data_IF_315623748570
#
_entry.id   IF_315623748570
#
_cell.length_a   1.000
_cell.length_b   1.000
_cell.length_c   1.000
_cell.angle_alpha   90.00
_cell.angle_beta   90.00
_cell.angle_gamma   90.00
#
_symmetry.space_group_name_H-M   'P 1'
#
loop_
_entity.id
_entity.type
_entity.pdbx_description
1 polymer ?
#
# COMPACT_ATOMS: atom_id res chain seq x y z
N UNK A 1 4.38 9.43 22.40
CA UNK A 1 4.74 10.44 21.72
C UNK A 1 6.33 9.96 21.39
N UNK A 2 6.85 9.79 20.82
CA UNK A 2 8.18 9.16 19.81
C UNK A 2 7.92 8.30 18.63
N UNK A 3 8.35 9.04 17.34
CA UNK A 3 8.63 8.74 15.91
C UNK A 3 9.43 7.34 16.02
N UNK A 4 8.99 6.24 14.69
CA UNK A 4 10.39 5.48 14.16
C UNK A 4 10.78 6.27 13.08
N UNK A 5 12.19 6.08 12.87
CA UNK A 5 13.01 6.88 12.24
C UNK A 5 13.05 6.21 10.73
N UNK A 6 12.97 6.92 9.81
CA UNK A 6 12.53 6.76 8.12
C UNK A 6 13.64 6.11 7.62
N UNK A 7 13.71 4.98 6.54
CA UNK A 7 14.49 4.81 5.93
C UNK A 7 15.34 5.39 4.78
N UNK A 8 15.85 6.15 5.40
CA UNK A 8 16.75 7.26 4.36
C UNK A 8 18.25 7.74 4.36
N UNK A 9 18.60 6.54 5.29
CA UNK A 9 20.06 6.56 6.25
C UNK A 9 21.16 5.56 5.14
N UNK A 10 20.56 4.51 4.94
CA UNK A 10 21.20 3.17 3.99
C UNK A 10 22.39 3.60 2.37
N UNK A 11 21.49 5.18 2.38
CA UNK A 11 22.53 5.46 0.70
C UNK A 11 23.59 6.75 1.44
N UNK A 12 23.75 6.78 1.99
CA UNK A 12 24.99 7.78 2.48
C UNK A 12 26.09 7.52 3.20
N UNK A 13 26.12 6.11 3.09
CA UNK A 13 27.53 6.05 4.08
C UNK A 13 28.44 5.13 3.06
N UNK A 14 28.54 5.27 1.92
CA UNK A 14 29.46 4.82 1.06
C UNK A 14 30.58 5.89 0.42
N UNK A 15 30.01 7.23 0.68
CA UNK A 15 30.33 8.57 0.00
C UNK A 15 31.43 8.96 0.66
N UNK A 16 31.16 8.95 1.63
CA UNK A 16 31.80 9.30 3.08
C UNK A 16 33.11 8.79 3.48
N UNK A 17 33.51 7.78 2.57
CA UNK A 17 34.85 6.55 3.61
C UNK A 17 36.08 7.22 2.47
N UNK A 18 35.73 7.90 1.70
CA UNK A 18 36.84 7.98 0.56
C UNK A 18 37.35 9.49 0.85
N UNK A 19 37.13 10.38 1.90
CA UNK A 19 37.50 11.69 1.95
C UNK A 19 38.73 11.61 3.01
N UNK A 20 39.13 10.60 3.68
CA UNK A 20 39.35 10.92 5.20
C UNK A 20 40.69 10.11 4.99
N UNK A 21 40.98 9.39 4.48
CA UNK A 21 42.22 8.25 4.19
C UNK A 21 43.04 9.30 2.80
N UNK A 22 43.06 10.76 2.83
CA UNK A 22 44.10 11.59 1.84
C UNK A 22 44.68 12.65 2.99
N UNK A 23 44.28 12.72 4.11
CA UNK A 23 44.81 14.06 4.52
C UNK A 23 46.32 13.75 5.46
N UNK A 24 46.47 12.47 6.00
CA UNK A 24 47.32 12.11 7.21
C UNK A 24 48.02 11.62 6.79
N UNK A 25 49.27 12.17 6.09
CA UNK A 25 51.03 11.87 6.17
C UNK A 25 51.58 12.65 5.94
N UNK A 26 51.78 13.64 6.11
CA UNK A 26 52.85 14.87 6.34
C UNK A 26 53.28 14.86 7.66
N UNK A 27 53.75 14.37 8.61
CA UNK A 27 55.11 14.47 9.51
C UNK A 27 56.21 13.87 9.88
N UNK A 28 57.29 14.46 9.30
CA UNK A 28 58.72 14.31 9.50
C UNK A 28 59.51 13.04 9.95
N UNK A 29 60.57 13.04 9.21
CA UNK A 29 61.62 12.39 10.22
C UNK A 29 63.30 12.69 9.39
N UNK A 30 64.24 13.40 10.11
CA UNK A 30 65.45 13.91 9.52
C UNK A 30 66.69 12.26 10.22
N UNK A 31 67.32 12.04 8.93
CA UNK A 31 68.75 12.01 9.01
C UNK A 31 69.36 10.81 9.97
N UNK A 32 69.99 10.04 10.21
CA UNK A 32 71.58 9.93 8.76
C UNK A 32 71.54 8.44 8.51
N UNK A 33 72.55 8.65 7.13
CA UNK A 33 73.62 8.02 5.91
C UNK A 33 74.05 7.13 6.92
N UNK A 34 74.23 6.23 5.87
CA UNK A 34 75.37 4.60 6.18
C UNK A 34 75.58 4.73 5.11
N UNK A 35 76.57 4.67 4.10
CA UNK A 35 77.28 4.70 2.57
C UNK A 35 77.11 2.87 2.69
N UNK A 36 76.69 2.74 0.87
CA UNK A 36 77.29 1.75 0.36
C UNK A 36 76.87 1.64 -1.46
N UNK A 37 77.73 1.86 -1.87
CA UNK A 37 77.66 1.82 -3.56
C UNK A 37 77.22 0.48 -4.13
N UNK A 38 76.50 0.27 -4.10
CA UNK A 38 76.31 -0.36 -5.73
C UNK A 38 75.36 0.23 -6.81
N UNK A 39 75.89 0.17 -7.92
CA UNK A 39 75.69 0.47 -9.53
C UNK A 39 75.47 -1.17 -10.11
N UNK A 40 74.31 -1.98 -10.45
CA UNK A 40 73.83 -1.97 -11.95
C UNK A 40 73.19 -2.04 -12.62
N UNK A 41 72.63 -0.84 -13.03
CA UNK A 41 72.04 -1.33 -15.12
C UNK A 41 70.65 -2.18 -14.68
N UNK A 42 69.79 -1.81 -15.26
CA UNK A 42 68.28 -1.88 -15.72
C UNK A 42 67.15 -1.08 -15.22
N UNK A 43 66.80 -0.67 -16.81
CA UNK A 43 65.58 -0.07 -17.10
C UNK A 43 65.13 1.29 -16.23
N UNK A 44 64.86 2.10 -16.98
CA UNK A 44 64.07 3.23 -16.92
C UNK A 44 62.86 2.78 -17.26
N UNK A 45 62.28 2.03 -16.31
CA UNK A 45 60.49 2.14 -16.75
C UNK A 45 59.85 3.36 -16.88
N UNK A 46 59.63 3.70 -18.03
CA UNK A 46 58.91 4.81 -18.83
C UNK A 46 57.65 4.64 -18.07
N UNK A 47 56.66 4.98 -16.57
CA UNK A 47 56.05 4.86 -16.70
C UNK A 47 55.32 6.27 -16.81
N UNK A 48 55.05 5.57 -18.42
CA UNK A 48 53.97 6.99 -19.26
C UNK A 48 52.62 6.68 -18.80
N UNK A 49 52.34 7.60 -17.94
CA UNK A 49 50.89 7.76 -17.48
C UNK A 49 50.02 8.23 -19.02
N UNK A 50 49.42 7.33 -19.32
CA UNK A 50 48.93 7.40 -20.40
C UNK A 50 47.88 9.00 -20.23
N UNK A 51 48.20 9.75 -20.75
CA UNK A 51 46.94 11.46 -20.67
C UNK A 51 46.19 10.53 -21.76
N UNK A 52 45.35 10.67 -20.97
CA UNK A 52 43.66 10.17 -21.56
C UNK A 52 43.57 11.58 -22.35
N UNK A 53 43.19 11.35 -23.75
CA UNK A 53 43.57 12.25 -24.85
C UNK A 53 42.10 13.66 -24.34
N UNK A 54 42.02 14.76 -24.75
CA UNK A 54 40.99 15.92 -24.04
C UNK A 54 39.49 15.37 -24.79
N UNK A 55 39.63 14.95 -25.52
CA UNK A 55 38.21 14.06 -26.37
C UNK A 55 37.60 13.60 -25.26
N UNK A 56 38.28 12.26 -24.48
CA UNK A 56 37.77 11.34 -23.74
C UNK A 56 37.24 11.97 -22.59
N UNK A 57 38.05 13.04 -22.21
CA UNK A 57 37.70 13.75 -20.88
C UNK A 57 36.35 14.45 -21.28
N UNK A 58 36.21 15.19 -22.20
CA UNK A 58 35.35 15.68 -22.68
C UNK A 58 33.42 15.15 -22.60
N UNK A 59 33.69 14.31 -23.35
CA UNK A 59 33.12 13.24 -23.33
C UNK A 59 32.87 12.29 -22.12
N UNK A 60 33.65 11.88 -21.34
CA UNK A 60 33.30 11.48 -20.11
C UNK A 60 32.50 12.58 -19.07
N UNK A 61 33.23 13.56 -19.17
CA UNK A 61 32.34 14.50 -18.40
C UNK A 61 30.78 14.68 -18.90
N UNK A 62 30.62 15.30 -20.03
CA UNK A 62 29.12 15.07 -20.48
C UNK A 62 28.05 13.92 -20.28
N UNK A 63 29.01 13.10 -20.00
CA UNK A 63 28.30 11.40 -20.23
C UNK A 63 27.91 11.15 -18.28
N UNK A 64 28.75 11.47 -17.90
CA UNK A 64 28.93 11.43 -16.61
C UNK A 64 27.31 12.95 -16.08
N UNK A 65 27.43 13.74 -16.46
CA UNK A 65 26.69 15.22 -16.05
C UNK A 65 25.46 14.34 -16.81
N UNK A 66 25.08 13.74 -17.59
CA UNK A 66 23.58 13.29 -18.28
C UNK A 66 23.41 12.41 -17.28
N UNK A 67 24.22 11.45 -17.14
CA UNK A 67 23.86 10.28 -16.40
C UNK A 67 23.12 10.52 -14.95
N UNK A 68 23.72 11.76 -14.21
CA UNK A 68 23.84 12.59 -12.73
C UNK A 68 22.28 12.99 -13.35
N UNK A 69 22.21 13.77 -14.18
CA UNK A 69 20.56 14.27 -14.42
C UNK A 69 19.46 12.93 -14.55
N UNK A 70 20.05 12.32 -15.38
CA UNK A 70 18.82 10.92 -15.62
C UNK A 70 18.86 10.57 -14.41
N UNK A 71 19.58 10.02 -13.51
CA UNK A 71 19.66 9.14 -12.13
C UNK A 71 18.59 10.03 -11.05
N UNK A 72 18.95 11.89 -11.03
CA UNK A 72 18.10 12.52 -10.00
C UNK A 72 16.64 12.74 -10.67
N UNK A 73 16.35 12.47 -12.17
CA UNK A 73 15.14 12.93 -12.70
C UNK A 73 14.18 11.67 -12.44
N UNK A 74 15.10 10.53 -12.68
CA UNK A 74 14.22 8.94 -12.73
C UNK A 74 14.13 9.14 -10.56
N UNK A 75 14.89 9.09 -9.95
CA UNK A 75 14.54 9.03 -8.49
C UNK A 75 13.89 9.95 -7.86
N UNK A 76 13.33 11.41 -8.97
CA UNK A 76 12.63 11.76 -8.26
C UNK A 76 11.06 11.49 -8.90
N UNK A 77 11.21 11.09 -10.42
CA UNK A 77 9.67 10.69 -10.62
C UNK A 77 9.65 8.93 -9.54
N UNK A 78 10.39 8.51 -9.47
CA UNK A 78 10.19 6.92 -8.34
C UNK A 78 9.79 8.04 -7.36
N UNK A 79 10.29 8.62 -6.58
CA UNK A 79 9.39 9.30 -5.44
C UNK A 79 8.42 9.41 -5.58
N UNK A 80 7.94 10.49 -6.57
CA UNK A 80 6.89 11.17 -6.52
C UNK A 80 5.69 9.78 -6.97
N UNK A 81 5.87 9.21 -7.68
CA UNK A 81 4.90 8.03 -8.13
C UNK A 81 4.37 6.94 -6.72
N UNK A 82 5.50 6.73 -6.32
CA UNK A 82 5.43 5.74 -5.02
C UNK A 82 4.58 5.99 -3.68
N UNK A 83 4.68 7.74 -3.56
CA UNK A 83 3.71 8.76 -2.97
C UNK A 83 2.57 8.55 -3.35
N UNK A 84 2.21 8.90 -4.94
CA UNK A 84 1.09 9.32 -5.36
C UNK A 84 0.10 7.75 -5.17
N UNK A 85 0.85 6.64 -5.14
CA UNK A 85 0.00 5.48 -5.41
C UNK A 85 -0.25 4.91 -3.71
N UNK A 86 0.71 5.25 -3.19
CA UNK A 86 0.83 4.98 -1.99
C UNK A 86 -0.53 5.66 -1.08
N UNK A 87 -1.03 6.92 -1.59
CA UNK A 87 -2.20 7.80 -1.25
C UNK A 87 -3.40 7.66 -2.01
N UNK A 88 -3.40 6.48 -3.49
CA UNK A 88 -4.36 5.73 -3.90
C UNK A 88 -4.47 4.71 -2.96
N UNK A 89 -3.98 3.66 -2.52
CA UNK A 89 -4.09 3.02 -1.52
C UNK A 89 -4.89 3.57 -0.38
N UNK A 90 -4.20 3.77 0.23
CA UNK A 90 -4.81 3.98 1.31
C UNK A 90 -6.47 5.33 1.16
N UNK A 91 -6.36 5.95 0.02
CA UNK A 91 -8.04 6.10 -0.27
C UNK A 91 -9.07 4.73 -0.60
N UNK A 92 -8.33 3.70 -1.63
CA UNK A 92 -8.67 3.20 -2.17
C UNK A 92 -8.97 1.83 -0.35
N UNK A 93 -8.60 1.57 0.03
CA UNK A 93 -8.55 0.66 1.23
C UNK A 93 -9.41 1.75 2.88
N UNK A 94 -9.85 3.00 2.40
CA UNK A 94 -10.63 3.93 3.56
C UNK A 94 -11.62 3.82 2.66
N UNK A 95 -12.21 4.11 0.86
CA UNK A 95 -13.44 3.18 0.40
C UNK A 95 -13.57 2.41 0.62
N UNK A 96 -12.83 0.92 0.18
CA UNK A 96 -13.12 -0.34 1.15
C UNK A 96 -13.87 -0.74 2.55
N UNK A 97 -13.25 0.18 3.38
CA UNK A 97 -13.93 -0.04 5.04
C UNK A 97 -14.97 0.74 4.72
N UNK A 98 -15.60 1.73 4.30
CA UNK A 98 -16.83 2.14 4.08
C UNK A 98 -17.65 1.53 3.49
N UNK A 99 -17.75 0.68 2.49
CA UNK A 99 -18.36 -0.13 1.83
C UNK A 99 -18.57 -1.50 2.95
N UNK A 100 -17.45 -2.16 3.57
CA UNK A 100 -17.86 -2.98 4.56
C UNK A 100 -18.77 -2.81 5.61
N UNK A 101 -18.63 -1.33 5.95
CA UNK A 101 -19.69 -1.11 7.54
C UNK A 101 -20.69 -0.68 6.95
N UNK A 102 -20.99 -0.10 5.63
CA UNK A 102 -21.99 0.17 5.00
C UNK A 102 -23.27 -1.29 4.64
N UNK A 103 -22.25 -2.44 4.25
CA UNK A 103 -22.77 -3.94 4.06
C UNK A 103 -23.32 -4.27 5.31
N UNK A 104 -22.32 -4.35 6.17
CA UNK A 104 -22.78 -4.64 7.53
C UNK A 104 -24.09 -4.20 8.18
N UNK A 105 -24.04 -2.89 8.13
CA UNK A 105 -24.80 -1.89 8.57
C UNK A 105 -26.51 -2.13 7.93
N UNK A 106 -26.08 -2.26 6.49
CA UNK A 106 -27.76 -2.38 5.75
C UNK A 106 -28.15 -3.86 6.39
N UNK A 107 -27.86 -4.80 6.99
CA UNK A 107 -28.11 -6.24 7.11
C UNK A 107 -28.32 -6.10 8.52
N UNK A 108 -28.24 -5.04 9.46
CA UNK A 108 -28.00 -5.04 10.39
C UNK A 108 -29.68 -3.89 10.41
N UNK A 109 -29.96 -3.16 9.85
CA UNK A 109 -31.26 -2.12 9.63
C UNK A 109 -31.71 -3.49 9.09
N UNK A 110 -31.69 -4.47 8.50
CA UNK A 110 -33.49 -5.31 7.48
C UNK A 110 -33.80 -5.96 8.67
N UNK A 111 -32.56 -6.78 9.80
CA UNK A 111 -32.94 -7.51 10.75
C UNK A 111 -33.39 -6.19 11.86
N UNK A 112 -33.29 -5.03 12.04
CA UNK A 112 -34.18 -3.97 12.52
C UNK A 112 -35.57 -3.97 12.06
N UNK A 113 -35.44 -4.24 10.56
CA UNK A 113 -37.09 -3.98 10.35
C UNK A 113 -37.98 -4.72 10.46
N UNK A 114 -37.24 -5.89 10.78
CA UNK A 114 -38.19 -7.70 10.99
C UNK A 114 -38.44 -7.42 12.02
N UNK A 115 -37.83 -7.11 12.93
CA UNK A 115 -38.05 -7.06 14.41
C UNK A 115 -39.14 -6.17 14.70
N UNK A 116 -39.11 -5.00 14.62
CA UNK A 116 -39.91 -3.99 14.41
C UNK A 116 -41.58 -3.98 13.77
N UNK A 117 -41.39 -4.89 13.06
CA UNK A 117 -43.19 -5.32 12.48
C UNK A 117 -43.57 -6.30 13.30
N UNK A 118 -42.39 -6.95 13.81
CA UNK A 118 -43.27 -8.13 14.78
C UNK A 118 -43.14 -7.14 16.73
N UNK A 119 -42.13 -6.83 16.84
CA UNK A 119 -42.37 -6.48 17.95
C UNK A 119 -43.70 -5.88 18.49
N UNK A 120 -44.22 -4.74 17.82
CA UNK A 120 -45.57 -4.00 18.45
C UNK A 120 -46.23 -4.88 18.16
N UNK A 121 -46.33 -6.11 18.05
CA UNK A 121 -47.83 -6.47 17.72
C UNK A 121 -48.80 -7.11 19.34
N UNK A 122 -49.96 -6.81 18.75
CA UNK A 122 -51.05 -6.93 19.68
C UNK A 122 -50.67 -8.23 20.24
N UNK A 123 -50.67 -9.67 19.91
CA UNK A 123 -50.19 -11.01 19.57
C UNK A 123 -48.85 -11.31 20.38
N UNK A 124 -48.06 -10.54 19.95
CA UNK A 124 -46.41 -10.83 20.27
C UNK A 124 -46.60 -10.46 22.00
N UNK A 125 -47.24 -8.67 22.17
CA UNK A 125 -47.60 -8.72 23.55
C UNK A 125 -48.36 -9.45 24.62
N UNK A 126 -49.17 -10.06 23.99
CA UNK A 126 -50.36 -10.79 25.04
C UNK A 126 -49.41 -12.19 24.83
N UNK A 127 -48.65 -12.53 24.38
CA UNK A 127 -47.98 -13.97 24.38
C UNK A 127 -46.98 -14.06 25.23
N UNK A 128 -46.48 -12.52 25.48
CA UNK A 128 -45.20 -12.13 26.94
C UNK A 128 -46.18 -11.99 28.06
N UNK A 129 -47.21 -11.44 28.20
CA UNK A 129 -47.56 -11.73 29.36
C UNK A 129 -48.57 -12.80 29.82
N UNK A 130 -48.56 -13.82 28.72
CA UNK A 130 -48.84 -15.39 28.76
C UNK A 130 -50.32 -15.36 28.84
N UNK A 131 -50.74 -14.52 28.25
CA UNK A 131 -52.48 -14.66 27.54
C UNK A 131 -52.73 -15.14 26.55
N UNK A 132 -51.93 -15.61 25.61
CA UNK A 132 -52.00 -16.03 24.34
C UNK A 132 -51.15 -17.22 24.25
N UNK A 133 -50.80 -18.45 24.80
CA UNK A 133 -49.85 -19.24 24.87
C UNK A 133 -49.63 -20.11 23.79
N UNK A 134 -50.41 -20.02 22.31
CA UNK A 134 -50.24 -21.01 21.53
C UNK A 134 -49.75 -20.17 20.36
N UNK A 135 -49.33 -18.82 20.41
CA UNK A 135 -48.86 -17.66 19.63
C UNK A 135 -47.61 -18.49 18.59
N UNK A 136 -46.36 -19.27 19.53
CA UNK A 136 -45.86 -19.34 18.79
C UNK A 136 -46.27 -20.90 17.28
N UNK A 137 -46.94 -21.50 17.74
CA UNK A 137 -47.11 -22.49 16.56
C UNK A 137 -48.40 -21.84 15.77
N UNK A 138 -49.47 -20.79 16.10
CA UNK A 138 -50.25 -20.16 15.37
C UNK A 138 -49.45 -19.31 14.07
N UNK A 139 -48.23 -18.27 14.87
CA UNK A 139 -47.49 -16.98 13.60
C UNK A 139 -46.14 -17.78 12.97
N UNK A 140 -45.31 -18.78 14.39
CA UNK A 140 -43.63 -18.74 14.24
C UNK A 140 -43.81 -20.14 13.29
N UNK A 141 -44.42 -20.60 12.79
CA UNK A 141 -43.63 -21.68 12.05
C UNK A 141 -42.98 -21.72 11.38
N UNK A 142 -42.42 -23.12 11.00
CA UNK A 142 -40.49 -22.84 10.71
C UNK A 142 -40.20 -22.51 8.85
N UNK A 143 -41.59 -22.26 8.37
CA UNK A 143 -41.60 -21.13 6.96
C UNK A 143 -41.66 -19.50 6.79
N UNK A 144 -42.58 -19.59 8.49
CA UNK A 144 -42.64 -17.93 8.30
C UNK A 144 -40.80 -17.63 9.01
N UNK A 145 -40.27 -18.29 9.80
CA UNK A 145 -38.53 -17.62 9.85
C UNK A 145 -38.09 -17.93 8.94
N UNK A 146 -38.12 -19.34 8.06
CA UNK A 146 -37.71 -18.83 7.02
C UNK A 146 -37.94 -18.01 5.91
N UNK A 147 -39.01 -17.32 5.47
CA UNK A 147 -39.64 -16.09 5.34
C UNK A 147 -39.08 -15.31 5.62
N UNK A 148 -38.93 -14.76 7.20
CA UNK A 148 -37.96 -13.66 7.65
C UNK A 148 -36.53 -13.56 7.64
N UNK A 149 -35.84 -14.47 6.41
CA UNK A 149 -34.47 -14.62 6.19
C UNK A 149 -33.60 -14.43 7.98
N UNK A 150 -33.95 -15.09 9.07
CA UNK A 150 -33.37 -14.80 10.42
C UNK A 150 -33.12 -16.35 10.70
N UNK A 151 -31.75 -16.83 11.10
CA UNK A 151 -31.91 -17.71 11.61
C UNK A 151 -31.53 -18.04 13.13
N UNK A 152 -32.30 -17.16 14.06
CA UNK A 152 -32.35 -16.73 15.31
C UNK A 152 -33.58 -15.85 15.01
N UNK A 153 -35.01 -16.45 16.37
CA UNK A 153 -36.23 -15.58 16.53
C UNK A 153 -36.16 -16.05 18.02
N UNK A 154 -36.08 -14.85 19.16
CA UNK A 154 -36.47 -15.55 20.56
C UNK A 154 -37.21 -14.15 21.27
N UNK A 155 -38.11 -14.54 22.00
CA UNK A 155 -38.72 -13.60 22.59
C UNK A 155 -38.38 -13.94 24.18
N UNK A 156 -38.36 -12.66 24.70
CA UNK A 156 -38.07 -13.06 26.18
C UNK A 156 -39.20 -12.03 26.99
N UNK A 157 -39.27 -12.67 27.83
CA UNK A 157 -39.55 -11.45 29.13
C UNK A 157 -39.32 -10.76 29.50
N UNK A 158 -39.41 -9.05 30.40
CA UNK A 158 -39.06 -8.06 30.99
C UNK A 158 -37.80 -8.36 31.66
N UNK A 159 -38.41 -9.73 32.09
CA UNK A 159 -35.90 -10.03 33.30
C UNK A 159 -35.58 -10.25 32.40
N UNK A 160 -35.72 -10.74 31.28
CA UNK A 160 -34.45 -11.60 29.86
C UNK A 160 -34.68 -12.81 30.40
N UNK A 161 -35.96 -13.46 31.00
CA UNK A 161 -36.35 -15.03 30.87
C UNK A 161 -36.76 -15.45 29.06
N UNK A 162 -36.39 -16.17 28.69
CA UNK A 162 -36.46 -17.09 27.59
C UNK A 162 -38.03 -17.70 27.33
N UNK A 163 -38.85 -16.96 26.85
CA UNK A 163 -39.85 -17.38 26.73
C UNK A 163 -40.17 -18.59 25.35
N UNK A 164 -39.65 -18.00 24.22
CA UNK A 164 -39.70 -18.59 22.95
C UNK A 164 -38.15 -18.35 22.58
N UNK A 165 -37.87 -19.65 22.29
CA UNK A 165 -36.44 -20.06 21.15
C UNK A 165 -37.24 -20.36 19.69
N UNK A 166 -36.76 -20.23 18.52
CA UNK A 166 -37.03 -20.67 17.22
C UNK A 166 -36.21 -20.55 16.32
N UNK A 167 -35.25 -21.29 15.73
CA UNK A 167 -34.31 -21.55 15.18
C UNK A 167 -34.60 -22.19 13.42
N UNK A 168 -34.31 -21.03 12.39
CA UNK A 168 -34.45 -21.82 10.83
C UNK A 168 -33.04 -22.21 10.21
N UNK A 169 -32.59 -23.32 9.36
CA UNK A 169 -31.64 -23.38 8.63
C UNK A 169 -32.07 -22.41 6.90
N UNK A 170 -31.66 -21.69 6.95
CA UNK A 170 -31.62 -20.77 5.38
C UNK A 170 -31.10 -21.48 4.07
N UNK A 171 -29.55 -22.69 4.68
CA UNK A 171 -29.89 -23.31 3.37
C UNK A 171 -30.19 -24.66 3.36
N UNK A 172 -30.41 -25.61 4.55
CA UNK A 172 -30.82 -26.74 4.55
C UNK A 172 -32.26 -26.88 4.20
N UNK A 173 -33.32 -25.72 4.90
CA UNK A 173 -34.64 -25.71 4.94
C UNK A 173 -34.92 -26.68 6.00
N UNK A 174 -35.81 -25.99 7.03
CA UNK A 174 -36.27 -26.47 8.22
C UNK A 174 -35.56 -25.62 9.52
N UNK A 175 -36.39 -26.40 10.67
CA UNK A 175 -36.29 -25.73 12.01
C UNK A 175 -34.70 -26.29 12.76
N UNK A 176 -34.13 -25.19 12.90
CA UNK A 176 -32.62 -25.44 14.00
C UNK A 176 -32.91 -25.41 15.19
N UNK A 177 -32.33 -26.34 15.63
CA UNK A 177 -32.39 -25.97 17.35
C UNK A 177 -31.47 -24.89 17.62
N UNK A 178 -31.80 -24.29 18.50
CA UNK A 178 -31.11 -22.91 19.33
C UNK A 178 -30.01 -23.29 19.97
N UNK A 179 -29.21 -23.67 20.50
CA UNK A 179 -28.23 -24.17 21.86
C UNK A 179 -28.67 -23.15 22.58
N UNK A 180 -28.74 -23.85 23.68
CA UNK A 180 -29.53 -22.97 24.92
C UNK A 180 -28.43 -21.54 25.92
N UNK A 181 -26.96 -21.79 25.37
CA UNK A 181 -26.45 -21.26 25.28
C UNK A 181 -26.19 -19.42 24.16
N UNK A 182 -26.72 -20.09 23.03
CA UNK A 182 -27.13 -18.79 22.17
C UNK A 182 -27.70 -18.21 22.60
N UNK A 183 -29.51 -18.99 22.83
CA UNK A 183 -30.74 -18.28 23.91
C UNK A 183 -30.16 -17.44 24.98
N UNK A 184 -29.23 -17.91 25.60
CA UNK A 184 -29.05 -16.85 26.65
C UNK A 184 -28.08 -15.64 26.68
N UNK A 185 -27.45 -16.12 25.70
CA UNK A 185 -26.37 -14.56 24.98
C UNK A 185 -27.04 -13.78 24.63
N UNK A 186 -27.86 -13.94 23.80
CA UNK A 186 -29.05 -12.95 23.06
C UNK A 186 -30.07 -12.43 24.35
N UNK A 187 -30.76 -13.38 25.78
CA UNK A 187 -31.17 -12.84 26.88
C UNK A 187 -30.21 -11.43 27.44
N UNK A 188 -29.08 -12.24 27.39
CA UNK A 188 -28.12 -11.08 28.39
C UNK A 188 -27.39 -10.05 27.29
N UNK A 189 -27.81 -10.09 25.91
CA UNK A 189 -27.55 -8.98 25.36
C UNK A 189 -28.84 -7.83 25.32
N UNK A 190 -30.25 -8.81 24.82
CA UNK A 190 -31.20 -7.73 25.15
C UNK A 190 -31.08 -6.99 26.79
N UNK A 191 -30.94 -7.44 27.84
CA UNK A 191 -30.43 -6.35 28.46
C UNK A 191 -29.99 -5.31 28.73
N UNK A 192 -29.03 -5.37 27.52
CA UNK A 192 -28.22 -4.10 27.36
C UNK A 192 -29.38 -2.98 26.70
N UNK A 193 -30.25 -3.60 25.85
CA UNK A 193 -31.22 -2.46 25.19
C UNK A 193 -32.02 -2.00 25.86
N UNK A 194 -31.93 -0.47 26.34
CA UNK A 194 -32.91 0.28 26.59
C UNK A 194 -34.81 0.13 26.28
N UNK A 195 -35.48 -0.62 27.44
CA UNK A 195 -36.73 -0.81 27.33
C UNK A 195 -38.13 0.18 26.84
N UNK A 196 -37.21 1.12 27.84
CA UNK A 196 -38.33 2.75 27.48
C UNK A 196 -38.27 3.38 26.50
N UNK A 197 -37.31 3.10 25.37
CA UNK A 197 -37.59 3.68 24.22
C UNK A 197 -37.98 3.18 23.17
N UNK A 198 -38.81 2.34 23.42
CA UNK A 198 -38.79 1.35 22.09
C UNK A 198 -37.98 1.10 20.76
N UNK A 199 -36.61 1.67 20.76
CA UNK A 199 -35.98 1.93 19.88
C UNK A 199 -35.22 0.24 19.37
N UNK A 200 -35.54 0.10 18.20
CA UNK A 200 -34.29 -1.28 17.70
C UNK A 200 -32.96 -0.99 18.13
N UNK A 201 -32.32 -1.98 19.30
CA UNK A 201 -30.63 -1.62 19.02
C UNK A 201 -30.25 -2.97 18.58
N UNK A 202 -28.68 -3.41 18.45
CA UNK A 202 -28.03 -4.52 17.92
C UNK A 202 -26.92 -4.26 17.45
N UNK A 203 -26.24 -5.19 16.84
CA UNK A 203 -24.88 -5.49 16.28
C UNK A 203 -24.50 -6.85 15.97
N UNK A 204 -22.67 -6.80 15.88
CA UNK A 204 -22.20 -8.49 16.09
C UNK A 204 -22.67 -8.78 17.78
N UNK A 205 -22.66 -9.52 17.74
CA UNK A 205 -22.37 -10.86 18.50
C UNK A 205 -21.83 -11.82 19.09
N UNK A 206 -21.09 -12.09 19.49
CA UNK A 206 -20.16 -13.64 19.69
C UNK A 206 -20.60 -14.93 20.44
N UNK A 207 -21.32 -15.72 19.32
CA UNK A 207 -21.37 -16.93 20.01
C UNK A 207 -20.51 -18.14 19.70
N UNK A 208 -21.02 -19.33 20.18
CA UNK A 208 -20.43 -20.64 20.07
C UNK A 208 -20.24 -21.21 18.68
N UNK A 209 -21.24 -20.76 18.16
CA UNK A 209 -20.93 -21.19 16.32
C UNK A 209 -20.42 -19.66 15.72
N UNK A 210 -20.42 -19.01 16.30
CA UNK A 210 -19.93 -18.22 15.37
C UNK A 210 -20.14 -16.42 15.82
N UNK A 211 -20.36 -15.74 14.42
CA UNK A 211 -20.62 -14.50 14.91
C UNK A 211 -21.85 -14.04 14.11
N UNK A 212 -22.70 -13.54 15.22
CA UNK A 212 -24.54 -13.27 15.24
C UNK A 212 -24.73 -12.20 14.54
N UNK A 213 -25.25 -11.28 13.65
CA UNK A 213 -25.70 -10.38 13.66
C UNK A 213 -26.70 -10.48 14.38
N UNK A 214 -27.30 -9.41 15.06
CA UNK A 214 -28.19 -9.61 16.22
C UNK A 214 -29.33 -8.06 16.24
N UNK A 215 -30.59 -7.80 16.13
CA UNK A 215 -31.74 -7.14 15.90
C UNK A 215 -32.39 -7.36 17.25
N UNK A 216 -32.44 -6.39 18.63
CA UNK A 216 -33.47 -6.29 19.56
C UNK A 216 -34.16 -5.12 19.76
N UNK A 217 -35.33 -5.71 19.55
CA UNK A 217 -36.50 -4.53 19.86
C UNK A 217 -37.13 -4.63 20.88
N UNK A 218 -37.97 -3.99 21.96
CA UNK A 218 -38.87 -4.06 22.85
C UNK A 218 -40.33 -4.01 22.25
N UNK A 219 -40.83 -5.32 23.03
CA UNK A 219 -41.96 -5.85 22.76
C UNK A 219 -43.41 -4.64 22.95
N UNK A 220 -43.91 -3.97 22.72
CA UNK A 220 -45.17 -3.48 22.53
C UNK A 220 -46.26 -3.90 22.01
N UNK A 221 -47.21 -2.91 22.27
CA UNK A 221 -49.04 -3.21 21.69
C UNK A 221 -48.34 -2.74 20.17
N UNK A 222 -50.05 -2.95 19.21
CA UNK A 222 -50.23 -2.34 18.28
C UNK A 222 -50.20 -0.82 17.99
N UNK A 223 -50.74 0.32 19.11
CA UNK A 223 -51.17 1.23 19.17
C UNK A 223 -49.50 1.71 20.27
N UNK A 224 -48.55 0.86 20.05
CA UNK A 224 -47.10 1.75 20.88
C UNK A 224 -47.39 2.27 21.77
N UNK A 225 -48.41 2.59 23.20
CA UNK A 225 -48.73 3.04 23.81
C UNK A 225 -48.41 1.92 25.17
N UNK A 226 -48.56 0.90 24.96
CA UNK A 226 -48.67 0.05 26.02
C UNK A 226 -47.02 0.07 26.56
N UNK A 227 -46.52 -0.11 27.40
CA UNK A 227 -45.27 -0.41 28.57
C UNK A 227 -44.85 -1.64 27.81
N UNK A 228 -43.53 -1.49 27.46
CA UNK A 228 -42.96 -2.52 27.10
C UNK A 228 -42.65 -3.78 27.97
N UNK A 229 -42.92 -5.58 27.53
CA UNK A 229 -43.45 -6.25 28.74
C UNK A 229 -42.08 -7.35 28.57
N UNK A 230 -41.52 -6.68 27.07
CA UNK A 230 -40.28 -8.04 26.95
C UNK A 230 -39.73 -7.14 25.39
N UNK A 231 -38.79 -8.31 25.31
CA UNK A 231 -37.30 -8.34 24.10
C UNK A 231 -37.73 -9.18 22.83
N UNK A 232 -37.75 -8.68 21.68
CA UNK A 232 -37.80 -9.62 20.46
C UNK A 232 -36.62 -9.30 20.06
N UNK A 233 -35.73 -10.60 19.96
CA UNK A 233 -34.41 -10.72 19.29
C UNK A 233 -34.67 -11.54 17.92
N UNK A 234 -33.98 -10.90 16.34
CA UNK A 234 -33.89 -11.58 15.36
C UNK A 234 -32.43 -11.29 15.44
N UNK A 235 -31.94 -12.22 14.59
CA UNK A 235 -30.48 -12.71 14.62
C UNK A 235 -30.62 -13.51 12.89
N UNK A 236 -29.24 -13.03 12.40
CA UNK A 236 -28.97 -13.91 11.46
C UNK A 236 -27.00 -14.40 11.19
N UNK A 237 -26.36 -15.67 11.51
CA UNK A 237 -24.99 -15.93 11.24
C UNK A 237 -24.36 -14.91 10.34
N UNK A 238 -23.30 -14.79 10.75
CA UNK A 238 -22.49 -14.52 9.59
C UNK A 238 -21.72 -15.57 9.45
N UNK A 239 -22.31 -16.98 8.45
CA UNK A 239 -21.72 -17.97 7.87
C UNK A 239 -21.11 -17.57 6.73
N UNK A 240 -20.97 -18.76 5.84
CA UNK A 240 -20.06 -19.00 4.70
C UNK A 240 -20.90 -18.36 3.51
N UNK A 241 -22.16 -18.45 3.65
CA UNK A 241 -22.85 -17.47 2.30
C UNK A 241 -23.26 -16.25 2.48
N UNK A 242 -23.61 -16.03 4.26
CA UNK A 242 -23.70 -14.35 4.43
C UNK A 242 -22.60 -13.92 4.56
N UNK A 243 -21.40 -14.57 4.50
CA UNK A 243 -20.10 -14.10 3.92
C UNK A 243 -19.42 -13.96 2.59
N UNK A 244 -20.27 -15.03 1.70
CA UNK A 244 -19.72 -14.76 0.60
C UNK A 244 -21.01 -13.75 -0.20
N UNK A 245 -22.50 -13.31 0.57
CA UNK A 245 -23.15 -12.50 0.06
C UNK A 245 -22.52 -10.61 0.13
N UNK A 246 -21.96 -10.76 1.42
CA UNK A 246 -20.93 -9.70 2.13
C UNK A 246 -19.83 -9.13 0.99
N UNK A 247 -18.96 -10.40 0.18
CA UNK A 247 -18.05 -10.47 -0.64
C UNK A 247 -18.70 -9.79 -1.94
N UNK A 248 -19.75 -10.03 -2.25
CA UNK A 248 -20.20 -10.08 -4.03
C UNK A 248 -20.83 -8.09 -3.56
N UNK A 249 -21.30 -7.69 -2.27
CA UNK A 249 -21.84 -6.49 -2.22
C UNK A 249 -20.67 -5.76 -2.37
N UNK A 250 -19.43 -6.09 -1.46
CA UNK A 250 -18.46 -5.26 -1.68
C UNK A 250 -17.46 -4.78 -1.90
N UNK A 251 -17.46 -5.63 -3.02
CA UNK A 251 -16.48 -6.04 -4.06
C UNK A 251 -15.00 -6.69 -3.57
N UNK A 252 -15.43 -7.37 -2.23
CA UNK A 252 -14.08 -8.15 -1.51
C UNK A 252 -14.49 -9.49 -1.08
N UNK A 253 -12.75 -9.73 -1.08
CA UNK A 253 -13.00 -11.53 -0.03
C UNK A 253 -13.20 -10.77 1.41
N UNK A 254 -14.42 -10.65 1.79
CA UNK A 254 -14.61 -10.93 3.33
C UNK A 254 -14.08 -12.12 4.22
N UNK A 255 -13.97 -11.49 5.40
CA UNK A 255 -13.65 -12.60 6.17
C UNK A 255 -14.22 -12.04 7.88
N UNK A 256 -14.65 -12.25 8.99
CA UNK A 256 -15.01 -11.93 10.31
C UNK A 256 -14.47 -12.93 10.95
N UNK A 257 -14.06 -12.22 11.74
CA UNK A 257 -12.66 -12.63 13.32
C UNK A 257 -13.28 -12.30 14.58
N UNK A 258 -13.05 -12.65 15.10
CA UNK A 258 -13.79 -12.66 16.82
C UNK A 258 -12.86 -12.81 18.03
N UNK A 259 -12.59 -12.47 18.64
CA UNK A 259 -11.41 -12.33 19.96
C UNK A 259 -11.49 -13.49 20.14
N UNK A 260 -12.17 -14.14 20.70
CA UNK A 260 -12.03 -16.05 20.72
C UNK A 260 -11.14 -16.76 20.09
N UNK A 261 -11.19 -16.23 18.67
CA UNK A 261 -10.69 -17.01 17.23
C UNK A 261 -9.01 -17.22 17.29
N UNK A 262 -8.68 -17.94 16.93
CA UNK A 262 -7.35 -18.13 16.38
C UNK A 262 -7.05 -17.11 15.08
N UNK A 263 -6.56 -16.10 15.40
CA UNK A 263 -6.49 -15.03 14.35
C UNK A 263 -5.42 -14.86 13.58
N UNK A 264 -5.20 -14.86 12.33
CA UNK A 264 -3.73 -14.63 11.98
C UNK A 264 -2.81 -13.55 12.06
N UNK A 265 -1.95 -13.63 11.83
CA UNK A 265 -0.96 -12.69 12.03
C UNK A 265 -1.35 -11.21 11.68
N UNK A 266 -1.58 -11.01 10.72
CA UNK A 266 -1.90 -9.76 9.66
C UNK A 266 -2.98 -9.27 9.96
N UNK A 267 -4.02 -10.08 10.86
CA UNK A 267 -5.16 -9.61 11.67
C UNK A 267 -4.69 -9.18 13.05
N UNK A 268 -4.01 -9.56 13.56
CA UNK A 268 -3.67 -9.72 14.78
C UNK A 268 -2.31 -8.13 14.75
N UNK A 269 -1.72 -7.98 14.03
CA UNK A 269 -1.18 -6.70 13.53
C UNK A 269 -1.95 -5.48 13.18
N UNK A 270 -3.20 -5.93 12.37
CA UNK A 270 -4.14 -4.81 12.24
C UNK A 270 -4.81 -4.52 13.75
N UNK A 271 -5.10 -5.24 14.84
CA UNK A 271 -5.62 -4.90 15.97
C UNK A 271 -4.48 -4.08 16.73
N UNK A 272 -3.26 -4.51 16.74
CA UNK A 272 -2.56 -3.27 17.03
C UNK A 272 -2.43 -2.37 16.21
N UNK A 273 -2.56 -1.83 15.43
CA UNK A 273 -2.86 -0.39 14.46
C UNK A 273 -3.33 0.24 14.75
N UNK A 274 -5.17 -0.65 14.57
CA UNK A 274 -6.43 0.07 15.24
C UNK A 274 -6.02 0.83 16.67
N UNK A 275 -5.85 -0.22 17.79
CA UNK A 275 -5.37 0.25 19.27
C UNK A 275 -4.55 1.50 18.63
N UNK A 276 -3.20 1.65 18.52
CA UNK A 276 -2.56 2.56 18.77
C UNK A 276 -2.53 3.84 17.59
N UNK A 277 -3.61 3.93 17.05
CA UNK A 277 -4.05 4.66 15.99
C UNK A 277 -5.38 5.54 16.47
N UNK A 278 -6.35 4.89 17.41
CA UNK A 278 -7.68 4.85 17.58
C UNK A 278 -8.15 4.84 17.27
N UNK A 279 -8.25 4.48 15.36
CA UNK A 279 -9.48 4.48 14.38
C UNK A 279 -9.74 3.09 14.62
N UNK A 280 -11.48 2.95 14.18
CA UNK A 280 -12.16 1.90 13.86
C UNK A 280 -11.46 1.28 12.17
N UNK A 281 -10.82 1.69 11.81
CA UNK A 281 -10.21 1.30 10.26
C UNK A 281 -8.55 1.07 10.23
N UNK A 282 -8.01 -0.15 9.43
CA UNK A 282 -7.01 0.03 9.16
C UNK A 282 -6.45 -0.88 7.95
N UNK A 283 -5.72 -0.50 7.16
CA UNK A 283 -5.12 -0.87 6.07
C UNK A 283 -4.01 -1.38 5.46
N UNK A 284 -3.53 -2.58 5.22
CA UNK A 284 -2.23 -2.99 5.45
C UNK A 284 -1.61 -3.76 4.35
N UNK A 285 -0.75 -3.60 3.36
CA UNK A 285 -0.80 -4.77 2.30
C UNK A 285 -0.60 -6.15 2.99
N UNK A 286 -1.31 -7.06 2.11
CA UNK A 286 -0.79 -8.35 2.77
C UNK A 286 0.40 -9.63 1.94
N UNK A 287 0.68 -8.33 0.42
CA UNK A 287 1.98 -9.22 -0.35
C UNK A 287 1.72 -8.05 -1.15
N UNK A 288 2.69 -8.39 -2.62
CA UNK A 288 3.05 -7.50 -3.20
C UNK A 288 1.83 -7.17 -4.19
N UNK A 289 1.06 -8.46 -4.08
CA UNK A 289 -0.43 -8.35 -5.15
C UNK A 289 -1.95 -7.97 -3.91
N UNK A 290 -1.86 -8.19 -3.27
CA UNK A 290 -3.27 -7.55 -2.31
C UNK A 290 -2.85 -6.97 -1.18
N UNK A 291 -3.84 -6.35 -0.66
CA UNK A 291 -4.41 -5.43 -0.03
C UNK A 291 -5.47 -5.74 0.66
N UNK A 292 -5.15 -5.40 2.46
CA UNK A 292 -6.06 -6.00 3.25
C UNK A 292 -6.56 -4.50 4.02
N UNK A 293 -8.02 -4.81 3.90
CA UNK A 293 -8.56 -3.64 4.67
C UNK A 293 -9.03 -4.49 6.06
N UNK A 294 -9.17 -3.68 7.10
CA UNK A 294 -9.45 -4.13 8.31
C UNK A 294 -10.50 -3.31 9.17
N UNK A 295 -11.74 -3.45 9.59
CA UNK A 295 -12.65 -2.70 10.02
C UNK A 295 -13.18 -3.68 11.69
N UNK A 296 -13.06 -2.67 12.35
CA UNK A 296 -13.35 -3.06 13.64
C UNK A 296 -14.47 -2.94 14.28
N UNK A 297 -15.28 -3.39 14.76
CA UNK A 297 -16.78 -3.27 15.29
C UNK A 297 -16.70 -4.07 17.00
N UNK A 298 -17.60 -2.55 17.48
CA UNK A 298 -17.84 -3.47 18.97
C UNK A 298 -18.84 -4.44 19.23
N UNK A 299 -18.00 -5.53 19.80
CA UNK A 299 -19.33 -7.03 19.80
C UNK A 299 -20.39 -6.01 20.71
N UNK A 300 -21.81 -6.21 20.14
CA UNK A 300 -23.03 -5.93 21.24
C UNK A 300 -23.63 -7.16 22.55
N UNK A 301 -23.07 -6.46 23.55
CA UNK A 301 -23.29 -6.96 24.74
C UNK A 301 -21.83 -6.61 25.38
N UNK A 302 -20.86 -6.49 24.92
CA UNK A 302 -19.63 -6.01 24.82
C UNK A 302 -18.52 -7.29 24.75
N UNK A 303 -17.55 -7.30 25.38
CA UNK A 303 -16.63 -8.38 25.06
C UNK A 303 -15.76 -8.42 24.54
N UNK A 304 -15.57 -7.21 23.39
CA UNK A 304 -14.13 -7.14 22.73
C UNK A 304 -14.96 -6.53 21.69
N UNK A 305 -13.94 -6.77 20.44
CA UNK A 305 -14.49 -5.73 19.03
C UNK A 305 -13.70 -7.52 17.81
N UNK A 306 -14.69 -7.44 17.25
CA UNK A 306 -15.14 -8.09 15.91
C UNK A 306 -14.13 -7.48 14.83
N UNK A 307 -13.30 -7.83 14.09
CA UNK A 307 -12.61 -7.57 12.99
C UNK A 307 -12.93 -8.17 11.42
N UNK A 308 -13.43 -7.23 10.37
CA UNK A 308 -14.18 -7.60 9.30
C UNK A 308 -12.38 -7.39 8.26
N UNK A 309 -11.91 -8.52 8.17
CA UNK A 309 -11.14 -8.37 6.94
C UNK A 309 -11.38 -8.08 5.40
N UNK A 310 -11.87 -7.46 4.55
CA UNK A 310 -11.72 -7.51 3.27
C UNK A 310 -10.35 -7.65 2.06
N UNK A 311 -10.35 -8.27 1.42
CA UNK A 311 -9.48 -8.47 0.62
C UNK A 311 -9.35 -8.21 -0.70
N UNK A 312 -8.40 -7.03 -1.20
CA UNK A 312 -8.84 -6.76 -2.93
C UNK A 312 -7.53 -6.88 -3.70
N UNK A 313 -7.71 -6.99 -4.95
CA UNK A 313 -6.18 -6.61 -5.55
C UNK A 313 -5.57 -5.26 -5.70
N UNK A 314 -4.64 -5.49 -5.10
CA UNK A 314 -3.27 -4.02 -5.59
C UNK A 314 -3.19 -4.13 -6.99
N UNK A 315 -4.22 -3.79 -7.55
CA UNK A 315 -4.04 -3.63 -9.14
C UNK A 315 -3.40 -2.19 -9.06
N UNK A 316 -3.47 -1.03 -8.55
CA UNK A 316 -2.78 0.44 -8.37
C UNK A 316 -1.16 0.19 -8.36
N UNK A 317 -0.76 -0.65 -7.28
CA UNK A 317 0.62 -1.09 -7.46
C UNK A 317 1.27 -1.82 -8.17
N UNK A 318 0.72 -2.84 -9.02
CA UNK A 318 1.27 -3.33 -10.27
C UNK A 318 0.96 -2.49 -11.51
N UNK A 319 0.39 -1.82 -11.59
CA UNK A 319 -0.02 -0.78 -12.92
C UNK A 319 1.16 0.47 -12.51
N UNK A 320 1.83 0.59 -11.03
CA UNK A 320 2.78 1.93 -11.00
C UNK A 320 4.03 0.72 -11.23
N UNK A 321 4.33 -0.16 -10.81
CA UNK A 321 5.70 -0.72 -11.11
C UNK A 321 5.66 -1.16 -12.90
N UNK A 322 4.83 -1.01 -13.41
CA UNK A 322 5.14 -1.24 -14.81
C UNK A 322 4.65 0.41 -15.24
N UNK A 323 4.56 1.32 -15.15
CA UNK A 323 4.77 2.77 -14.97
C UNK A 323 5.77 2.77 -15.11
N UNK A 324 6.65 2.77 -13.86
CA UNK A 324 8.29 2.86 -13.68
C UNK A 324 9.05 1.99 -14.32
N UNK A 325 9.11 0.81 -14.87
CA UNK A 325 9.54 0.06 -15.87
C UNK A 325 9.58 0.99 -17.00
N UNK A 326 8.32 1.31 -17.70
CA UNK A 326 8.25 1.44 -19.41
C UNK A 326 9.11 3.28 -19.15
N UNK A 327 8.74 4.31 -18.11
CA UNK A 327 9.73 5.58 -17.63
C UNK A 327 11.40 4.83 -17.81
N UNK A 328 11.57 3.89 -16.90
CA UNK A 328 13.32 3.11 -16.99
C UNK A 328 13.95 2.97 -18.16
N UNK A 329 13.05 2.56 -19.29
CA UNK A 329 13.11 1.91 -20.12
C UNK A 329 13.34 3.15 -21.55
N UNK A 330 12.31 4.16 -21.06
CA UNK A 330 12.16 5.27 -21.84
C UNK A 330 13.90 6.26 -22.08
N UNK A 331 14.21 6.47 -20.58
CA UNK A 331 14.94 6.66 -19.77
C UNK A 331 16.18 6.64 -20.32
N UNK A 332 16.77 5.36 -20.86
CA UNK A 332 17.42 4.41 -21.27
C UNK A 332 17.67 4.88 -22.84
N UNK A 333 16.45 4.36 -23.24
CA UNK A 333 16.92 4.99 -24.84
C UNK A 333 16.86 6.13 -25.42
N UNK A 334 16.15 6.83 -24.37
CA UNK A 334 16.56 8.79 -24.57
C UNK A 334 17.69 8.98 -24.08
N UNK A 335 19.17 8.19 -22.78
CA UNK A 335 20.54 7.97 -22.67
C UNK A 335 20.87 8.30 -24.27
N UNK A 336 20.61 6.58 -24.26
CA UNK A 336 21.50 5.97 -25.86
C UNK A 336 21.26 6.88 -27.11
N UNK A 337 19.99 7.61 -27.47
CA UNK A 337 20.09 8.58 -27.83
C UNK A 337 20.95 9.87 -28.07
N UNK A 338 20.98 10.46 -27.02
CA UNK A 338 21.55 11.52 -26.41
C UNK A 338 23.07 11.05 -26.63
N UNK A 339 23.35 9.96 -26.30
CA UNK A 339 25.43 9.72 -26.33
C UNK A 339 25.30 9.71 -27.30
N UNK A 340 24.46 8.51 -28.20
CA UNK A 340 25.14 8.54 -30.11
C UNK A 340 24.82 9.85 -30.37
N UNK A 341 24.00 10.81 -30.76
CA UNK A 341 24.00 12.11 -30.87
C UNK A 341 25.27 13.11 -30.19
N UNK A 342 25.75 13.10 -29.37
CA UNK A 342 26.86 13.24 -29.08
C UNK A 342 28.02 12.87 -29.81
N UNK A 343 28.17 11.76 -30.21
CA UNK A 343 29.17 11.42 -30.57
C UNK A 343 29.43 11.57 -32.10
N UNK A 344 28.10 11.33 -32.68
CA UNK A 344 27.52 12.13 -34.09
C UNK A 344 28.59 13.50 -33.94
N UNK A 345 27.87 14.59 -33.49
CA UNK A 345 28.39 15.79 -33.29
C UNK A 345 29.88 16.14 -33.22
N UNK A 346 30.37 15.34 -32.05
CA UNK A 346 31.99 15.51 -31.26
C UNK A 346 32.58 15.57 -32.70
N UNK A 347 32.33 13.67 -33.22
CA UNK A 347 33.06 13.36 -34.55
C UNK A 347 33.41 14.58 -35.71
N UNK A 348 32.13 15.01 -36.16
CA UNK A 348 31.76 15.65 -37.12
C UNK A 348 32.60 17.23 -37.36
N UNK A 349 32.01 18.00 -35.88
CA UNK A 349 32.62 19.49 -35.64
C UNK A 349 34.19 19.45 -35.13
N UNK A 350 34.63 18.42 -34.52
CA UNK A 350 35.71 18.53 -33.61
C UNK A 350 36.62 17.62 -34.50
N UNK A 351 36.53 16.52 -33.79
CA UNK A 351 37.47 15.43 -34.41
C UNK A 351 38.06 14.82 -35.38
N UNK A 352 37.11 15.17 -36.83
CA UNK A 352 37.48 15.38 -38.36
C UNK A 352 38.37 16.36 -38.15
N UNK A 353 37.59 17.62 -38.03
CA UNK A 353 38.94 18.54 -38.48
C UNK A 353 40.10 18.40 -37.27
N UNK A 354 40.23 18.39 -35.87
CA UNK A 354 41.73 17.99 -35.60
C UNK A 354 42.31 17.17 -36.14
N UNK A 355 41.83 15.52 -37.07
CA UNK A 355 42.29 14.79 -37.16
C UNK A 355 42.93 15.63 -38.41
N UNK A 356 42.69 16.19 -38.80
CA UNK A 356 42.85 16.99 -40.24
C UNK A 356 44.17 17.77 -40.14
N UNK A 357 44.14 18.75 -39.09
CA UNK A 357 45.16 19.56 -38.82
C UNK A 357 46.44 18.91 -38.45
N UNK A 358 46.30 17.89 -37.47
CA UNK A 358 47.48 16.96 -37.05
C UNK A 358 47.95 15.99 -37.85
N UNK A 359 47.35 15.23 -38.97
CA UNK A 359 48.04 15.22 -40.41
C UNK A 359 48.45 16.02 -41.37
N UNK A 360 48.03 17.17 -41.46
CA UNK A 360 48.67 18.59 -41.97
C UNK A 360 50.43 18.82 -41.50
N UNK A 361 49.95 18.67 -40.04
CA UNK A 361 51.32 18.77 -39.11
C UNK A 361 52.38 17.96 -39.52
N UNK A 362 52.06 16.82 -39.49
CA UNK A 362 53.09 16.18 -40.04
C UNK A 362 53.70 15.39 -41.45
N UNK A 363 52.62 16.28 -42.44
CA UNK A 363 53.11 16.27 -43.96
C UNK A 363 54.19 17.30 -43.95
N UNK A 364 53.89 18.44 -43.38
CA UNK A 364 55.05 19.79 -43.47
C UNK A 364 56.33 19.10 -42.83
N UNK A 365 56.16 18.81 -41.72
CA UNK A 365 57.13 18.30 -41.22
C UNK A 365 58.13 16.99 -42.36
N UNK A 366 57.35 16.41 -43.14
CA UNK A 366 57.57 15.68 -43.82
C UNK A 366 58.09 15.95 -45.78
N UNK A 367 57.35 17.05 -46.11
CA UNK A 367 57.62 17.31 -47.47
C UNK A 367 57.47 19.23 -47.72
N UNK A 368 57.67 20.01 -46.69
CA UNK A 368 58.59 21.19 -46.38
C UNK A 368 57.21 22.34 -46.62
N UNK A 369 57.65 23.37 -45.97
CA UNK A 369 56.53 24.75 -45.35
C UNK A 369 55.73 25.05 -46.66
N UNK A 370 55.95 24.74 -47.77
CA UNK A 370 55.21 25.40 -48.97
C UNK A 370 53.55 24.55 -48.65
N UNK A 371 53.05 24.11 -48.37
CA UNK A 371 51.68 23.54 -47.66
C UNK A 371 51.39 24.61 -46.79
N UNK A 372 49.62 24.36 -47.24
CA UNK A 372 48.86 24.87 -46.43
C UNK A 372 47.68 24.60 -45.73
N UNK A 373 47.00 25.30 -44.63
CA UNK A 373 46.02 24.21 -43.97
C UNK A 373 44.42 24.90 -44.46
N UNK A 374 44.24 24.22 -45.24
CA UNK A 374 42.70 24.41 -45.99
C UNK A 374 41.61 25.20 -44.37
N UNK A 375 41.51 26.63 -44.70
CA UNK A 375 40.57 27.00 -43.35
C UNK A 375 39.21 26.84 -43.25
N UNK A 376 38.25 26.42 -42.73
CA UNK A 376 37.12 25.94 -42.84
C UNK A 376 36.35 26.41 -41.56
N UNK A 377 35.26 27.11 -41.67
CA UNK A 377 33.98 27.40 -40.50
C UNK A 377 34.48 28.39 -40.02
N UNK A 378 34.49 28.93 -38.86
CA UNK A 378 34.67 30.52 -38.58
C UNK A 378 34.66 30.19 -36.70
N UNK A 379 34.50 28.88 -36.15
CA UNK A 379 35.24 28.65 -34.42
C UNK A 379 36.58 28.79 -34.35
N UNK A 380 36.44 28.43 -32.84
CA UNK A 380 38.15 28.37 -32.22
C UNK A 380 39.02 27.53 -33.25
N UNK A 381 38.88 26.37 -33.55
CA UNK A 381 39.50 25.34 -34.62
C UNK A 381 39.70 26.62 -36.04
N UNK A 382 38.97 27.11 -36.76
CA UNK A 382 39.48 28.32 -37.27
C UNK A 382 40.81 29.26 -37.15
N UNK A 383 40.40 29.74 -36.21
CA UNK A 383 41.65 30.59 -35.44
C UNK A 383 42.94 30.29 -35.67
N UNK A 384 42.73 28.87 -34.64
CA UNK A 384 44.18 27.93 -35.11
C UNK A 384 44.72 27.66 -36.68
N UNK A 385 43.70 27.62 -37.43
CA UNK A 385 44.15 26.98 -38.94
C UNK A 385 45.25 28.15 -39.45
N UNK A 386 44.29 29.81 -39.29
CA UNK A 386 44.83 30.73 -39.48
C UNK A 386 46.32 30.88 -38.99
N UNK A 387 45.96 31.12 -37.79
CA UNK A 387 47.48 31.02 -37.27
C UNK A 387 48.68 30.37 -37.53
N UNK A 388 48.40 29.48 -38.17
CA UNK A 388 49.75 28.24 -38.25
C UNK A 388 49.63 28.77 -39.84
N UNK A 389 48.59 28.80 -40.67
CA UNK A 389 49.06 29.45 -42.07
C UNK A 389 50.21 30.81 -41.90
N UNK A 390 49.65 32.02 -40.89
CA UNK A 390 50.43 33.28 -41.31
C UNK A 390 51.47 33.04 -40.54
N UNK A 391 51.74 31.66 -39.73
CA UNK A 391 53.53 31.15 -39.00
C UNK A 391 54.51 30.44 -40.48
N UNK A 392 53.49 29.57 -40.95
CA UNK A 392 54.46 29.48 -42.28
C UNK A 392 54.58 30.19 -43.22
N UNK A 393 53.71 31.53 -43.43
CA UNK A 393 54.20 32.36 -44.63
C UNK A 393 55.01 32.87 -44.03
N UNK A 394 55.53 33.57 -42.30
CA UNK A 394 56.37 34.16 -41.82
C UNK A 394 57.93 33.45 -41.67
N UNK A 395 57.78 32.22 -42.45
CA UNK A 395 58.84 31.08 -42.40
C UNK A 395 59.16 31.05 -43.88
N UNK A 396 58.66 31.41 -45.28
CA UNK A 396 58.65 31.48 -46.64
C UNK A 396 59.26 32.40 -47.13
N UNK A 397 59.96 33.74 -45.62
CA UNK A 397 60.49 35.07 -46.20
C UNK A 397 61.59 34.49 -45.28
#
# INVERSE_FOLDING_TARGET
MAMPPTPARACTSIIAGAAALWLADRRNRYIPLGRKVLVPQGGVADRRRRRVALRTRTFLATAVTLAVLFLALFGAVSSITERSFGTLEARDGAAAATRIVQAVRAELSRLQSVSGDWAPWDDTYQYVAGEYPEYPTDNLMTDALANLRADVFVIADASGRILFAGGSDLEGGGERDLPADLAAACATAARTAPLATLEATGGILQTRQGALLVAVHPITNNALDAPANGWLLVGRFLDAAEITALSQTTGLTTTVYLPSGSNPADVAGAVGRLAASGSDRAVAPLNDDLLATYVQMPLFGGGGTAIIRGVADRSAYRESRNTLGLFAAAFIAAGLVLVAANLIVLDRSVLRRLKNLSSFLHRVEAAGVEARVPVEGTDELTSIERNINSMLDALDT
#
